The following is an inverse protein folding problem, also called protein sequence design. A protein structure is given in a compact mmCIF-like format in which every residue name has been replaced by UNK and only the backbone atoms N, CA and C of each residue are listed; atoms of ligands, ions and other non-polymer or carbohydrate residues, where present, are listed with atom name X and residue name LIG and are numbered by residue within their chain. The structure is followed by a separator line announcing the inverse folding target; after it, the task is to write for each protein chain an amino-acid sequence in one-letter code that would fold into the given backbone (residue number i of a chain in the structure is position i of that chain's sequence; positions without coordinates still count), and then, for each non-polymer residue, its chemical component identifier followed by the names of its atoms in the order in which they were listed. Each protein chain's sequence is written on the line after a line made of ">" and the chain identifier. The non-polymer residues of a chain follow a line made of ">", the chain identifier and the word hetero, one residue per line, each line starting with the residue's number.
data_IF_446148026752
#
_entry.id   IF_446148026752
#
_cell.length_a   1.000
_cell.length_b   1.000
_cell.length_c   1.000
_cell.angle_alpha   90.00
_cell.angle_beta   90.00
_cell.angle_gamma   90.00
#
_symmetry.space_group_name_H-M   'P 1'
#
loop_
_entity.id
_entity.type
_entity.pdbx_description
1 polymer ?
#
# COMPACT_ATOMS: atom_id res chain seq x y z
N UNK A 1 -47.27 -5.30 -43.62
CA UNK A 1 -46.38 -3.94 -43.27
C UNK A 1 -45.75 -3.40 -44.30
N UNK A 2 -45.65 -2.01 -44.55
CA UNK A 2 -45.37 -1.42 -45.75
C UNK A 2 -43.48 -1.37 -45.47
N UNK A 3 -42.62 -1.45 -46.34
CA UNK A 3 -41.10 -1.52 -45.85
C UNK A 3 -40.74 -0.06 -45.23
N UNK A 4 -41.21 1.11 -45.44
CA UNK A 4 -41.26 2.19 -44.34
C UNK A 4 -41.36 2.01 -42.86
N UNK A 5 -42.58 1.71 -42.94
CA UNK A 5 -43.10 1.11 -41.50
C UNK A 5 -42.02 0.56 -40.65
N UNK A 6 -41.56 -0.41 -41.24
CA UNK A 6 -40.63 -1.83 -40.54
C UNK A 6 -39.38 -0.98 -40.34
N UNK A 7 -38.83 -0.10 -41.60
CA UNK A 7 -37.67 0.74 -40.76
C UNK A 7 -37.43 1.66 -39.53
N UNK A 8 -38.94 2.30 -39.86
CA UNK A 8 -39.35 3.05 -38.66
C UNK A 8 -39.27 2.53 -36.92
N UNK A 9 -40.16 1.45 -37.16
CA UNK A 9 -39.71 0.48 -35.98
C UNK A 9 -38.58 0.23 -35.38
N UNK A 10 -37.47 -0.56 -36.67
CA UNK A 10 -36.35 -0.72 -36.71
C UNK A 10 -35.71 0.27 -35.68
N UNK A 11 -35.29 1.63 -36.13
CA UNK A 11 -34.81 2.67 -35.63
C UNK A 11 -35.51 3.25 -34.40
N UNK A 12 -36.59 2.96 -34.00
CA UNK A 12 -36.96 3.11 -32.76
C UNK A 12 -36.70 1.87 -31.94
N UNK A 13 -36.34 1.01 -32.02
CA UNK A 13 -35.82 0.06 -31.30
C UNK A 13 -34.62 0.52 -30.78
N UNK A 14 -33.68 0.98 -32.02
CA UNK A 14 -32.55 1.24 -31.75
C UNK A 14 -32.11 2.26 -30.85
N UNK A 15 -32.92 3.38 -31.11
CA UNK A 15 -32.81 4.49 -30.46
C UNK A 15 -33.14 4.04 -28.84
N UNK A 16 -33.79 3.59 -28.60
CA UNK A 16 -34.41 2.75 -27.09
C UNK A 16 -33.83 1.68 -26.41
N UNK A 17 -32.54 1.22 -27.40
CA UNK A 17 -31.63 0.38 -27.03
C UNK A 17 -30.58 1.26 -26.23
N UNK A 18 -30.22 2.22 -26.71
CA UNK A 18 -29.04 3.14 -26.69
C UNK A 18 -29.53 4.18 -25.25
N UNK A 19 -30.57 4.45 -24.98
CA UNK A 19 -31.23 5.11 -23.67
C UNK A 19 -30.88 4.39 -22.63
N UNK A 20 -30.88 3.07 -22.47
CA UNK A 20 -30.71 2.09 -21.79
C UNK A 20 -28.72 1.84 -21.03
N UNK A 21 -28.79 2.80 -21.02
CA UNK A 21 -27.08 2.97 -20.68
C UNK A 21 -27.28 3.20 -18.59
N UNK A 22 -27.32 1.95 -17.97
CA UNK A 22 -27.57 1.85 -16.35
C UNK A 22 -26.10 2.66 -15.82
N UNK A 23 -26.16 3.56 -15.41
CA UNK A 23 -25.01 3.55 -14.64
C UNK A 23 -24.49 2.13 -13.75
N UNK A 24 -23.21 1.95 -14.77
CA UNK A 24 -22.45 1.27 -13.80
C UNK A 24 -21.82 1.85 -12.78
N UNK A 25 -21.95 1.83 -11.47
CA UNK A 25 -21.15 2.30 -10.81
C UNK A 25 -20.50 1.37 -10.41
N UNK A 26 -19.11 1.61 -11.06
CA UNK A 26 -17.88 0.88 -10.38
C UNK A 26 -17.94 1.28 -8.89
N UNK A 27 -17.61 0.06 -7.99
CA UNK A 27 -17.54 0.15 -7.00
C UNK A 27 -16.45 0.94 -6.25
N UNK A 28 -16.30 2.43 -6.25
CA UNK A 28 -15.73 3.40 -5.77
C UNK A 28 -15.43 3.65 -4.26
N UNK A 29 -13.89 3.81 -4.51
CA UNK A 29 -13.17 3.83 -3.38
C UNK A 29 -14.02 4.83 -2.33
N UNK A 30 -14.67 5.26 -1.18
CA UNK A 30 -15.81 5.77 -0.52
C UNK A 30 -14.43 7.46 -0.78
N UNK A 31 -13.44 7.63 -0.42
CA UNK A 31 -12.08 8.62 -0.58
C UNK A 31 -11.19 8.39 -1.40
N UNK A 32 -10.39 9.33 -1.57
CA UNK A 32 -9.21 9.33 -2.25
C UNK A 32 -7.96 10.41 -1.80
N UNK A 33 -6.73 9.49 -1.58
CA UNK A 33 -5.78 9.89 -1.08
C UNK A 33 -4.57 10.78 -2.16
N UNK A 34 -4.65 12.27 -2.20
CA UNK A 34 -3.62 12.49 -3.30
C UNK A 34 -2.19 13.19 -2.17
N UNK A 35 -1.03 12.91 -2.32
CA UNK A 35 -0.16 13.54 -2.13
C UNK A 35 0.46 14.67 -2.49
N UNK A 36 0.38 15.96 -1.65
CA UNK A 36 1.09 16.80 -2.23
C UNK A 36 2.53 17.00 -2.22
N UNK A 37 3.17 16.85 -3.11
CA UNK A 37 4.57 17.36 -3.52
C UNK A 37 5.40 17.85 -2.35
N UNK A 38 6.29 17.56 -1.80
CA UNK A 38 7.30 18.14 -0.79
C UNK A 38 8.49 18.93 -1.71
N UNK A 39 9.14 19.88 -1.01
CA UNK A 39 9.84 20.81 -1.41
C UNK A 39 11.56 20.22 -1.00
N UNK A 40 11.61 19.00 -0.89
CA UNK A 40 12.48 18.05 -0.62
C UNK A 40 12.58 16.80 -1.28
N UNK A 41 11.54 16.90 -2.00
CA UNK A 41 11.26 15.54 -3.09
C UNK A 41 12.46 15.53 -4.05
N UNK A 42 12.90 14.23 -4.10
CA UNK A 42 13.96 14.18 -5.00
C UNK A 42 13.44 13.93 -6.94
N UNK A 43 12.30 13.52 -6.98
CA UNK A 43 11.74 13.32 -8.42
C UNK A 43 10.05 14.18 -8.16
N UNK A 44 10.25 15.22 -8.45
CA UNK A 44 8.91 15.60 -8.48
C UNK A 44 7.50 14.97 -9.10
N UNK A 45 7.91 14.36 -10.40
CA UNK A 45 6.99 13.27 -10.42
C UNK A 45 6.41 12.57 -10.24
N UNK A 46 7.01 11.76 -9.33
CA UNK A 46 6.44 10.71 -8.55
C UNK A 46 5.34 11.07 -7.36
N UNK A 47 4.07 10.04 -7.09
CA UNK A 47 2.75 10.04 -6.35
C UNK A 47 3.04 9.93 -5.03
N UNK A 48 4.15 9.59 -4.55
CA UNK A 48 4.97 9.26 -3.34
C UNK A 48 5.94 10.25 -2.69
N UNK A 49 6.47 10.00 -1.59
CA UNK A 49 6.94 10.77 -0.53
C UNK A 49 8.68 10.32 -0.81
N UNK A 50 9.75 10.64 -1.57
CA UNK A 50 10.80 9.85 -2.04
C UNK A 50 11.97 11.36 -1.39
N UNK A 51 12.20 11.72 -0.51
CA UNK A 51 13.01 12.69 0.36
C UNK A 51 14.18 12.48 0.24
N UNK A 52 14.79 13.71 0.27
CA UNK A 52 16.85 14.41 0.30
C UNK A 52 16.49 15.01 1.88
N UNK A 53 17.24 14.28 3.13
CA UNK A 53 16.48 15.49 4.00
C UNK A 53 18.59 15.38 4.88
N UNK A 54 18.47 16.41 5.61
CA UNK A 54 19.92 16.38 6.29
C UNK A 54 19.43 15.84 7.82
N UNK A 55 20.56 15.47 8.27
CA UNK A 55 20.44 15.04 9.92
C UNK A 55 19.87 15.73 11.13
N UNK A 56 18.33 15.49 11.34
CA UNK A 56 18.01 16.16 12.50
C UNK A 56 16.60 17.19 11.90
N UNK A 57 16.72 16.83 10.32
CA UNK A 57 15.76 17.96 9.83
C UNK A 57 14.20 17.05 9.96
N UNK A 58 13.48 18.26 10.18
CA UNK A 58 12.11 18.22 10.47
C UNK A 58 11.59 19.05 8.81
N UNK A 59 10.25 18.16 8.33
CA UNK A 59 9.89 18.54 7.32
C UNK A 59 7.69 18.11 7.64
N UNK A 60 7.19 19.22 6.95
CA UNK A 60 6.28 18.77 6.86
C UNK A 60 5.63 18.01 5.68
N UNK A 61 5.00 16.51 5.50
CA UNK A 61 4.22 16.29 4.34
C UNK A 61 2.80 16.39 4.09
N UNK A 62 2.20 16.78 3.27
CA UNK A 62 0.62 16.81 3.47
C UNK A 62 0.01 15.82 2.12
N UNK A 63 -0.73 15.26 2.80
CA UNK A 63 -1.76 14.75 1.82
C UNK A 63 -3.18 15.35 1.41
N UNK A 64 -3.67 15.50 0.37
CA UNK A 64 -5.11 15.91 0.72
C UNK A 64 -6.22 14.26 0.39
N UNK A 65 -7.00 14.48 1.03
CA UNK A 65 -7.96 13.67 1.46
C UNK A 65 -9.14 14.32 0.48
N UNK A 66 -10.36 13.14 0.25
CA UNK A 66 -11.40 13.95 -0.62
C UNK A 66 -12.42 12.37 -0.65
N UNK A 67 -13.44 13.34 -0.17
CA UNK A 67 -14.61 12.62 0.05
C UNK A 67 -15.63 12.77 -0.93
N UNK A 68 -16.18 12.05 -2.13
CA UNK A 68 -17.27 12.05 -3.05
C UNK A 68 -18.11 12.21 -2.80
N UNK A 69 -18.79 11.24 -1.54
CA UNK A 69 -19.90 10.38 -1.55
C UNK A 69 -20.79 11.38 -0.46
N UNK A 70 -22.22 11.05 -0.40
CA UNK A 70 -23.11 11.60 0.43
C UNK A 70 -23.10 11.54 1.75
N UNK A 71 -21.92 10.62 2.34
CA UNK A 71 -22.27 10.51 3.90
C UNK A 71 -20.30 10.86 4.41
N UNK A 72 -20.66 10.80 5.74
CA UNK A 72 -19.51 10.93 6.42
C UNK A 72 -18.30 9.39 6.26
N UNK A 73 -17.23 10.23 6.01
CA UNK A 73 -15.88 9.10 5.74
C UNK A 73 -15.05 9.23 6.68
N UNK A 74 -14.92 8.09 7.84
CA UNK A 74 -14.07 7.96 8.80
C UNK A 74 -12.76 7.31 8.48
N UNK A 75 -11.67 7.96 8.69
CA UNK A 75 -10.61 7.07 8.50
C UNK A 75 -9.51 7.29 9.08
N UNK A 76 -8.83 5.25 9.06
CA UNK A 76 -7.65 5.34 10.01
C UNK A 76 -6.50 5.64 9.74
N UNK A 77 -5.63 6.08 10.04
CA UNK A 77 -4.31 6.80 9.29
C UNK A 77 -3.06 5.97 9.97
N UNK A 78 -2.06 4.81 9.68
CA UNK A 78 -1.23 4.39 10.06
C UNK A 78 0.39 4.82 9.48
N UNK A 79 1.61 4.68 10.61
CA UNK A 79 2.64 4.80 9.41
C UNK A 79 3.32 3.57 9.99
N UNK A 80 4.23 2.63 8.96
CA UNK A 80 4.45 1.73 9.49
C UNK A 80 6.11 1.56 8.45
N UNK A 81 7.25 1.13 9.03
CA UNK A 81 8.35 0.79 8.44
C UNK A 81 8.07 -0.21 7.05
N UNK A 82 8.50 0.01 6.32
CA UNK A 82 8.29 -1.37 4.82
C UNK A 82 8.94 -2.70 5.93
N UNK A 83 8.20 -3.99 5.32
CA UNK A 83 8.62 -5.12 5.35
C UNK A 83 8.98 -5.74 4.22
N UNK A 84 9.22 -7.03 4.27
CA UNK A 84 8.70 -8.00 3.05
C UNK A 84 8.73 -8.89 3.26
N UNK A 85 7.24 -9.72 3.23
CA UNK A 85 6.60 -10.73 3.09
C UNK A 85 7.19 -12.31 2.52
N UNK A 86 6.77 -13.23 2.37
CA UNK A 86 6.68 -14.72 2.50
C UNK A 86 7.09 -14.92 1.12
N UNK A 87 5.91 -14.00 0.02
CA UNK A 87 6.23 -13.73 -1.41
C UNK A 87 7.41 -13.09 -2.61
N UNK A 88 8.42 -12.24 -0.90
CA UNK A 88 9.55 -11.53 -1.80
C UNK A 88 9.03 -10.36 -1.96
N UNK A 89 7.41 -10.04 -1.43
CA UNK A 89 7.01 -8.66 -2.15
C UNK A 89 7.38 -7.71 -0.82
N UNK A 90 7.55 -6.38 -1.10
CA UNK A 90 7.67 -5.49 -0.25
C UNK A 90 6.61 -4.79 0.15
N UNK A 91 6.07 -4.50 1.59
CA UNK A 91 4.82 -3.99 1.91
C UNK A 91 4.76 -2.51 2.82
N UNK A 92 4.70 -1.69 2.78
CA UNK A 92 4.33 -0.43 3.47
C UNK A 92 3.45 -0.42 4.32
N UNK A 93 2.18 -0.79 4.37
CA UNK A 93 1.02 -1.19 5.57
C UNK A 93 1.15 -1.93 6.76
N UNK A 94 0.72 -1.88 7.53
CA UNK A 94 0.32 -2.12 8.64
C UNK A 94 0.47 -4.05 8.51
N UNK A 95 1.02 -5.31 9.43
CA UNK A 95 0.92 -6.55 8.42
C UNK A 95 1.20 -6.85 10.03
N UNK A 96 1.81 -8.14 9.80
CA UNK A 96 2.10 -8.55 11.62
C UNK A 96 3.30 -9.80 11.26
N UNK A 97 4.27 -9.19 10.60
CA UNK A 97 5.67 -9.41 10.17
C UNK A 97 6.56 -8.89 11.68
N UNK A 98 7.31 -10.05 12.21
CA UNK A 98 7.97 -9.44 13.38
C UNK A 98 8.79 -8.68 12.88
N UNK A 99 9.37 -7.75 13.41
CA UNK A 99 10.66 -6.49 13.00
C UNK A 99 11.86 -6.99 13.52
N UNK A 100 12.49 -6.89 12.53
CA UNK A 100 13.69 -7.57 13.19
C UNK A 100 14.57 -6.87 13.69
N UNK A 101 15.91 -7.03 14.42
CA UNK A 101 16.29 -6.75 15.31
C UNK A 101 17.39 -5.38 14.87
N UNK A 102 17.83 -6.08 13.20
CA UNK A 102 18.88 -5.44 12.62
C UNK A 102 17.92 -3.81 12.26
N UNK A 103 16.53 -3.64 12.08
CA UNK A 103 15.91 -2.56 12.23
C UNK A 103 16.07 -1.26 13.00
N UNK A 104 17.22 -0.21 12.89
CA UNK A 104 18.05 0.44 14.05
C UNK A 104 17.06 1.60 13.76
N UNK A 105 16.49 1.98 12.55
CA UNK A 105 15.29 2.92 12.63
C UNK A 105 13.87 2.59 12.20
N UNK A 106 13.32 2.54 12.82
CA UNK A 106 11.70 2.28 12.85
C UNK A 106 10.77 3.67 12.45
N UNK A 107 10.34 3.54 10.88
CA UNK A 107 9.40 4.86 10.63
C UNK A 107 8.86 5.37 11.48
N UNK A 108 8.40 4.76 12.04
CA UNK A 108 7.02 5.40 13.29
C UNK A 108 7.53 6.17 14.54
N UNK A 109 8.62 6.15 14.46
CA UNK A 109 9.56 6.91 15.34
C UNK A 109 9.95 8.12 15.14
N UNK A 110 9.63 8.14 13.48
CA UNK A 110 10.13 9.68 13.28
C UNK A 110 9.30 10.74 12.14
N UNK A 111 8.08 10.02 12.55
CA UNK A 111 6.51 10.21 11.48
C UNK A 111 5.53 10.50 12.59
N UNK A 112 5.21 11.68 13.06
CA UNK A 112 4.30 12.50 13.96
C UNK A 112 2.64 12.54 12.95
N UNK A 113 1.61 11.80 13.45
CA UNK A 113 0.44 12.04 12.59
C UNK A 113 -0.79 11.87 13.21
N UNK A 114 -1.93 12.63 12.86
CA UNK A 114 -3.36 12.33 13.06
C UNK A 114 -3.53 10.59 13.07
N UNK A 115 -3.94 10.03 14.14
CA UNK A 115 -4.38 8.64 13.62
C UNK A 115 -5.57 8.29 12.99
N UNK A 116 -6.65 9.42 13.53
CA UNK A 116 -7.91 9.49 12.63
C UNK A 116 -8.31 10.62 12.44
N UNK A 117 -9.50 10.70 10.75
CA UNK A 117 -9.75 12.12 10.57
C UNK A 117 -11.02 11.70 9.48
N UNK A 118 -11.80 12.44 9.87
CA UNK A 118 -13.49 12.49 9.73
C UNK A 118 -13.24 13.34 8.37
N UNK A 119 -13.91 12.93 6.67
CA UNK A 119 -14.13 13.64 6.32
C UNK A 119 -15.86 13.97 5.88
N UNK A 120 -16.05 15.35 5.67
CA UNK A 120 -17.40 15.23 5.84
C UNK A 120 -18.20 15.16 4.02
N UNK A 121 -19.29 14.95 4.14
CA UNK A 121 -19.69 14.10 2.66
C UNK A 121 -19.57 15.30 1.60
N UNK A 122 -19.31 15.37 0.94
CA UNK A 122 -18.63 15.98 -0.44
C UNK A 122 -17.14 17.30 -0.15
N UNK A 123 -16.46 16.84 0.81
CA UNK A 123 -15.31 17.63 1.08
C UNK A 123 -14.01 17.19 1.01
N UNK A 124 -13.19 18.19 1.17
CA UNK A 124 -11.59 18.04 0.96
C UNK A 124 -10.83 18.53 2.00
N UNK A 125 -9.70 17.78 2.15
CA UNK A 125 -8.87 18.34 3.81
C UNK A 125 -7.58 17.35 3.65
N UNK A 126 -6.63 18.39 3.99
CA UNK A 126 -5.70 18.30 3.93
C UNK A 126 -5.37 17.74 5.25
N UNK A 127 -4.41 16.64 4.80
CA UNK A 127 -3.89 16.14 6.42
C UNK A 127 -2.27 16.25 6.57
N UNK A 128 -1.64 16.57 7.67
CA UNK A 128 -0.45 16.67 7.50
C UNK A 128 0.57 15.98 8.78
N UNK A 129 1.64 15.72 8.17
CA UNK A 129 2.50 14.53 8.74
C UNK A 129 4.00 15.24 9.12
N UNK A 130 4.79 15.43 10.26
CA UNK A 130 5.57 16.15 10.28
C UNK A 130 6.20 14.48 10.77
N UNK A 131 7.35 14.40 9.53
CA UNK A 131 8.05 13.59 9.41
C UNK A 131 9.91 14.45 10.17
N UNK A 132 10.53 13.21 11.07
CA UNK A 132 11.83 13.75 11.26
C UNK A 132 12.79 12.89 10.63
N UNK A 133 14.07 13.72 10.35
CA UNK A 133 15.24 12.53 9.46
C UNK A 133 15.65 12.11 11.18
N UNK A 134 16.59 10.26 11.29
CA UNK A 134 17.04 9.99 12.18
C UNK A 134 18.59 11.08 12.24
N UNK A 135 19.17 11.47 13.37
CA UNK A 135 19.87 12.49 13.55
C UNK A 135 21.52 11.80 13.11
N UNK A 136 21.21 10.46 13.44
CA UNK A 136 22.52 9.63 12.95
C UNK A 136 23.00 9.33 11.64
N UNK A 137 24.08 9.48 11.14
CA UNK A 137 24.17 9.78 10.01
C UNK A 137 24.35 7.87 9.39
N UNK A 138 23.65 7.96 8.47
CA UNK A 138 23.64 6.68 7.55
C UNK A 138 23.46 6.86 5.81
N UNK A 139 23.73 6.07 5.37
CA UNK A 139 23.70 5.75 3.33
C UNK A 139 22.08 4.61 3.47
N UNK A 140 21.46 4.74 1.98
CA UNK A 140 20.50 4.12 2.15
C UNK A 140 19.10 4.84 2.19
N UNK A 141 18.29 4.14 2.44
CA UNK A 141 16.73 4.58 2.64
C UNK A 141 16.47 3.85 4.03
N UNK A 142 15.26 4.83 4.38
CA UNK A 142 14.43 4.43 5.73
C UNK A 142 13.05 4.72 4.70
N UNK A 143 12.99 3.61 4.57
CA UNK A 143 11.34 2.83 4.01
C UNK A 143 10.18 2.90 4.84
N UNK A 144 9.40 3.07 4.21
CA UNK A 144 7.99 2.50 4.90
C UNK A 144 6.92 3.07 4.14
N UNK A 145 5.56 3.00 4.49
CA UNK A 145 4.32 4.21 4.21
C UNK A 145 3.34 4.57 5.30
N UNK A 146 3.16 5.65 4.32
CA UNK A 146 1.44 6.16 5.06
C UNK A 146 -0.15 5.33 4.34
N UNK A 147 -0.08 4.29 5.64
CA UNK A 147 -1.90 3.61 4.77
C UNK A 147 -3.22 4.39 5.80
N UNK A 148 -4.27 5.01 4.76
CA UNK A 148 -5.14 5.47 5.24
C UNK A 148 -6.63 4.09 4.58
N UNK A 149 -6.99 3.92 5.77
CA UNK A 149 -8.03 2.62 5.51
C UNK A 149 -9.48 3.46 6.38
N UNK A 150 -10.67 3.02 5.36
CA UNK A 150 -11.30 3.48 5.94
C UNK A 150 -12.18 2.45 7.51
N UNK A 151 -12.82 3.37 7.65
CA UNK A 151 -13.44 2.89 9.16
C UNK A 151 -14.70 2.46 8.97
N UNK A 152 -15.44 1.17 8.45
CA UNK A 152 -16.65 0.50 8.32
C UNK A 152 -17.12 0.62 9.99
N UNK A 153 -18.57 1.53 10.13
CA UNK A 153 -19.36 0.75 11.08
C UNK A 153 -20.05 -0.53 10.54
N UNK A 154 -20.71 -0.98 12.06
CA UNK A 154 -21.48 -2.05 11.91
C UNK A 154 -23.00 -1.79 11.39
N UNK A 155 -22.98 -0.17 11.74
CA UNK A 155 -24.34 0.31 10.91
C UNK A 155 -24.11 0.58 9.44
N UNK A 156 -23.40 0.52 8.70
CA UNK A 156 -23.19 0.94 7.41
C UNK A 156 -23.31 -1.16 6.59
N UNK A 157 -23.21 -2.01 7.75
CA UNK A 157 -23.76 -3.26 7.53
C UNK A 157 -24.82 -3.76 7.21
N UNK A 158 -25.68 -2.68 7.68
CA UNK A 158 -26.95 -3.42 8.16
C UNK A 158 -28.43 -2.98 6.88
N UNK A 159 -27.39 -2.30 5.88
CA UNK A 159 -28.38 -2.11 4.62
C UNK A 159 -28.67 -2.59 3.40
N UNK A 160 -27.55 -4.25 3.72
CA UNK A 160 -27.59 -4.95 2.47
C UNK A 160 -27.62 -6.61 3.15
N UNK A 161 -28.78 -6.55 3.94
CA UNK A 161 -28.76 -8.02 4.67
C UNK A 161 -29.89 -8.72 3.53
N UNK A 162 -29.48 -9.19 2.48
CA UNK A 162 -30.11 -9.89 1.44
C UNK A 162 -29.21 -11.41 1.86
N UNK A 163 -29.55 -12.30 2.42
CA UNK A 163 -29.40 -13.65 2.68
C UNK A 163 -27.93 -14.15 1.56
N UNK A 164 -26.59 -13.46 1.33
CA UNK A 164 -25.64 -14.83 0.42
C UNK A 164 -24.45 -13.81 1.14
N UNK A 165 -23.10 -14.76 1.21
CA UNK A 165 -22.03 -14.69 1.92
C UNK A 165 -21.57 -13.15 1.23
N UNK A 166 -21.98 -12.28 2.17
CA UNK A 166 -21.27 -11.07 1.85
C UNK A 166 -19.74 -10.91 2.44
N UNK A 167 -19.03 -10.78 1.22
CA UNK A 167 -17.48 -10.26 0.74
C UNK A 167 -17.14 -8.94 1.30
N UNK A 168 -17.05 -8.69 2.26
CA UNK A 168 -16.33 -7.49 2.83
C UNK A 168 -15.19 -6.76 2.18
N UNK A 169 -15.50 -6.05 1.55
CA UNK A 169 -13.96 -5.26 0.76
C UNK A 169 -13.37 -4.54 1.61
N UNK A 170 -12.52 -4.26 2.22
CA UNK A 170 -11.86 -3.19 2.91
C UNK A 170 -11.07 -2.71 1.96
N UNK A 171 -11.39 -2.09 1.92
CA UNK A 171 -9.85 -0.41 0.81
C UNK A 171 -9.56 -0.21 1.50
N UNK A 172 -7.86 0.12 1.35
CA UNK A 172 -7.27 1.31 2.14
C UNK A 172 -6.15 1.76 1.06
N UNK A 173 -5.87 2.87 1.11
CA UNK A 173 -4.63 3.67 0.59
C UNK A 173 -3.35 3.65 1.24
N UNK A 174 -2.20 3.17 0.37
CA UNK A 174 -0.84 3.22 0.80
C UNK A 174 -0.09 4.00 0.23
N UNK A 175 0.46 5.63 0.53
CA UNK A 175 1.68 6.21 0.26
C UNK A 175 3.45 6.04 0.56
N UNK A 176 3.79 5.12 -0.42
CA UNK A 176 5.15 5.01 0.49
C UNK A 176 6.09 6.41 0.99
N UNK A 177 6.67 6.30 1.88
CA UNK A 177 7.33 7.25 2.36
C UNK A 177 9.10 6.99 2.41
N UNK A 178 9.58 7.76 1.22
CA UNK A 178 10.97 6.99 1.76
C UNK A 178 12.18 8.12 2.03
N UNK A 179 13.16 8.11 2.72
CA UNK A 179 13.71 9.15 3.95
C UNK A 179 15.07 8.78 3.42
N UNK A 180 15.85 9.91 2.65
CA UNK A 180 17.43 9.53 2.57
C UNK A 180 18.48 10.68 2.49
N UNK A 181 19.40 10.44 3.61
CA UNK A 181 20.39 11.87 3.88
C UNK A 181 21.06 12.08 2.91
N UNK A 182 22.06 10.92 2.33
CA UNK A 182 22.66 11.07 1.06
C UNK A 182 21.77 10.04 0.06
N UNK A 183 22.51 10.73 -1.86
CA UNK A 183 22.38 9.63 -2.77
C UNK A 183 23.35 8.27 -2.92
N UNK A 184 24.37 8.33 -2.01
CA UNK A 184 25.27 7.09 -1.99
C UNK A 184 24.48 6.02 -2.31
N UNK A 185 25.17 5.38 -3.32
CA UNK A 185 24.79 3.82 -3.78
C UNK A 185 24.96 2.90 -2.34
N UNK A 186 23.93 1.83 -1.61
CA UNK A 186 24.20 1.14 -0.86
C UNK A 186 24.40 -0.26 -1.32
N UNK A 187 25.23 -1.57 -1.26
CA UNK A 187 25.51 -2.63 -2.21
C UNK A 187 24.51 -3.50 -1.48
N UNK A 188 23.57 -4.02 -1.60
CA UNK A 188 22.91 -5.09 -1.28
C UNK A 188 23.87 -5.95 -0.74
N UNK A 189 22.98 -6.66 0.50
CA UNK A 189 24.06 -8.14 1.40
C UNK A 189 22.80 -9.12 1.60
N UNK A 190 22.52 -10.20 1.19
CA UNK A 190 21.45 -11.12 1.46
C UNK A 190 22.47 -12.35 2.53
N UNK A 191 21.57 -12.33 3.40
CA UNK A 191 22.27 -12.99 4.46
C UNK A 191 21.11 -14.13 4.60
N UNK A 192 21.57 -15.64 4.65
CA UNK A 192 20.52 -16.59 4.97
C UNK A 192 20.68 -17.28 6.88
N UNK A 193 19.81 -17.64 7.04
CA UNK A 193 19.87 -17.38 8.49
C UNK A 193 19.44 -19.33 8.60
N UNK A 194 17.95 -18.81 9.27
CA UNK A 194 17.68 -20.32 9.36
C UNK A 194 17.38 -21.31 8.54
N UNK A 195 17.41 -22.38 8.31
CA UNK A 195 16.78 -23.38 7.04
C UNK A 195 16.17 -24.79 8.11
N UNK A 196 14.75 -24.91 7.64
CA UNK A 196 13.36 -25.84 8.44
C UNK A 196 13.16 -26.44 7.64
N UNK A 197 12.71 -27.66 8.36
CA UNK A 197 11.10 -28.15 7.46
C UNK A 197 10.47 -27.70 8.34
N UNK A 198 8.98 -27.80 7.48
CA UNK A 198 7.80 -27.02 7.84
C UNK A 198 7.13 -27.74 7.57
N UNK A 199 5.11 -27.22 7.31
CA UNK A 199 4.37 -27.93 6.49
C UNK A 199 3.35 -26.41 5.99
N UNK A 200 2.80 -26.38 4.98
CA UNK A 200 2.44 -25.02 4.79
C UNK A 200 1.59 -25.99 3.88
N UNK A 201 -0.09 -25.47 3.97
CA UNK A 201 -1.31 -26.25 3.16
C UNK A 201 -1.57 -27.63 3.38
N UNK A 202 -0.88 -28.33 4.52
CA UNK A 202 -0.73 -29.80 4.43
C UNK A 202 0.31 -30.45 3.28
N UNK A 203 1.19 -29.53 3.24
CA UNK A 203 2.08 -29.81 2.16
C UNK A 203 3.70 -29.73 2.98
N UNK A 204 4.78 -30.99 3.00
CA UNK A 204 5.77 -30.73 3.96
C UNK A 204 7.07 -29.78 2.50
N UNK A 205 7.47 -28.44 3.61
CA UNK A 205 8.34 -27.69 2.78
C UNK A 205 9.02 -27.29 3.39
N UNK A 206 10.51 -26.79 3.01
CA UNK A 206 11.57 -26.54 3.88
C UNK A 206 11.71 -25.02 3.50
N UNK A 207 11.65 -24.37 4.89
CA UNK A 207 11.94 -22.80 4.66
C UNK A 207 13.42 -22.03 5.12
N UNK A 208 13.55 -21.62 4.02
CA UNK A 208 14.57 -20.32 4.18
C UNK A 208 14.38 -19.30 4.59
N UNK A 209 14.96 -18.67 5.94
CA UNK A 209 15.00 -17.68 5.99
C UNK A 209 15.92 -16.47 5.32
N UNK A 210 15.63 -15.79 4.61
CA UNK A 210 16.69 -14.83 3.90
C UNK A 210 16.44 -13.46 4.23
N UNK A 211 17.60 -12.45 4.55
CA UNK A 211 17.26 -11.51 5.01
C UNK A 211 18.41 -10.78 3.90
N UNK A 212 17.89 -9.29 4.09
CA UNK A 212 18.74 -8.09 3.57
C UNK A 212 19.03 -7.03 4.48
N UNK A 213 20.47 -7.46 4.76
CA UNK A 213 20.80 -6.17 6.50
C UNK A 213 20.83 -5.55 5.61
N UNK A 214 20.91 -4.82 4.59
CA UNK A 214 21.63 -3.68 4.32
C UNK A 214 20.33 -2.24 3.86
N UNK A 215 20.56 -1.48 4.12
CA UNK A 215 19.52 -0.21 3.57
C UNK A 215 19.26 0.58 2.20
N UNK A 216 18.90 -0.68 1.64
CA UNK A 216 18.25 -0.57 0.46
C UNK A 216 17.57 -1.43 -0.45
N UNK A 217 17.16 -1.56 -1.54
CA UNK A 217 16.12 -2.45 -2.12
C UNK A 217 16.81 -3.36 -3.03
N UNK A 218 16.76 -4.43 -3.17
CA UNK A 218 17.02 -5.70 -4.05
C UNK A 218 15.99 -5.90 -4.87
N UNK A 219 16.35 -5.70 -5.96
CA UNK A 219 15.56 -6.00 -7.28
C UNK A 219 15.89 -7.24 -8.40
N UNK A 220 15.24 -8.01 -8.96
CA UNK A 220 15.58 -9.32 -9.54
C UNK A 220 16.25 -10.36 -8.61
N UNK A 221 15.67 -10.92 -7.29
CA UNK A 221 16.75 -11.40 -6.77
C UNK A 221 16.10 -12.85 -7.24
N UNK A 222 17.33 -13.99 -7.86
CA UNK A 222 17.41 -15.59 -8.51
C UNK A 222 17.76 -16.05 -6.81
N UNK A 223 17.36 -17.12 -6.53
CA UNK A 223 18.04 -17.96 -5.05
C UNK A 223 17.56 -19.60 -5.88
N UNK A 224 18.85 -20.03 -6.02
CA UNK A 224 19.06 -21.50 -6.60
C UNK A 224 19.49 -21.99 -5.22
N UNK A 225 18.35 -23.36 -5.19
CA UNK A 225 19.03 -24.00 -3.59
C UNK A 225 18.54 -25.63 -4.35
N UNK A 226 20.13 -26.06 -3.37
CA UNK A 226 20.28 -27.09 -3.70
C UNK A 226 20.09 -28.05 -2.39
N UNK A 227 19.29 -29.36 -2.49
CA UNK A 227 18.68 -30.09 -1.52
C UNK A 227 19.32 -31.78 -1.64
N UNK A 228 20.40 -31.95 -0.18
CA UNK A 228 21.42 -33.07 -0.79
C UNK A 228 21.08 -33.80 0.52
N UNK A 229 21.04 -34.99 0.59
CA UNK A 229 21.68 -36.00 1.65
C UNK A 229 22.48 -35.92 2.23
N UNK A 230 22.38 -36.00 3.72
CA UNK A 230 23.42 -35.91 4.40
C UNK A 230 25.06 -36.54 4.53
N UNK A 231 26.05 -36.02 4.02
CA UNK A 231 27.00 -36.27 3.68
C UNK A 231 26.96 -36.45 2.18
N UNK A 232 26.42 -36.17 1.55
CA UNK A 232 26.23 -36.55 -0.37
C UNK A 232 26.56 -35.07 -0.58
N UNK A 233 26.62 -35.16 -2.14
CA UNK A 233 27.00 -34.27 -2.95
C UNK A 233 25.99 -34.04 -3.85
N UNK A 234 25.53 -35.38 -4.43
CA UNK A 234 24.65 -35.45 -5.19
C UNK A 234 23.40 -35.19 -5.09
N UNK A 235 22.17 -34.87 -5.79
CA UNK A 235 20.95 -34.45 -5.56
C UNK A 235 20.31 -35.93 -5.68
#
# INVERSE_FOLDING_TARGET
>A
MKPKQQLFITLLVIIGTLFNQLPVTASAFNFSVTPITSENQIDKRKTYFDLQLVPDQEVELKAELRNDTEKEVKIDISVNSATTNSNVMVEYGKNEIEKDESLIFDLIDYVSYPETVTLEPKSVQTVVFHAKMPKDRFDGVLAGGITFKEIVTEKDQTENKDQSLSIENEYAYTVALLMRQTLNEVAPNLVLHEVKPDQINARNVILANVQNDQKTYINQVVIETKITKKGHSEV
#
